data_IF_362077188806
#
_entry.id   IF_362077188806
#
_cell.length_a   1.000
_cell.length_b   1.000
_cell.length_c   1.000
_cell.angle_alpha   90.00
_cell.angle_beta   90.00
_cell.angle_gamma   90.00
#
_symmetry.space_group_name_H-M   'P 1'
#
loop_
_entity.id
_entity.type
_entity.pdbx_description
1 polymer ?
#
# COMPACT_ATOMS: atom_id res chain seq x y z
N UNK A 1 4.73 -16.24 9.63
CA UNK A 1 5.99 -16.26 8.76
C UNK A 1 5.19 -15.60 7.51
N UNK A 2 6.03 -14.53 7.09
CA UNK A 2 5.96 -13.57 5.68
C UNK A 2 6.12 -14.68 4.37
N UNK A 3 4.66 -14.55 3.96
CA UNK A 3 4.49 -15.03 2.63
C UNK A 3 5.82 -14.46 1.34
N UNK A 4 6.90 -14.78 0.76
CA UNK A 4 8.24 -14.35 0.43
C UNK A 4 7.78 -13.38 -0.48
N UNK A 5 6.15 -13.57 -1.61
CA UNK A 5 5.87 -13.43 -3.10
C UNK A 5 4.21 -12.86 -2.54
N UNK A 6 4.21 -11.40 -2.10
CA UNK A 6 2.47 -11.16 -2.14
C UNK A 6 1.87 -11.15 -2.58
N UNK A 7 2.19 -10.97 -4.48
CA UNK A 7 1.76 -10.97 -5.48
C UNK A 7 1.35 -12.18 -6.51
N UNK A 8 1.55 -13.52 -5.53
CA UNK A 8 1.13 -15.09 -6.14
C UNK A 8 -0.51 -15.06 -7.19
N UNK A 9 -0.53 -15.26 -8.23
CA UNK A 9 -2.05 -15.03 -8.95
C UNK A 9 -2.70 -17.09 -8.20
N UNK A 10 -4.18 -17.07 -7.98
CA UNK A 10 -4.14 -18.41 -7.42
C UNK A 10 -4.08 -19.56 -8.65
N UNK A 11 -3.74 -19.33 -9.80
CA UNK A 11 -3.49 -19.98 -11.08
C UNK A 11 -2.20 -20.60 -10.72
N UNK A 12 -1.13 -19.90 -10.18
CA UNK A 12 0.21 -20.23 -10.22
C UNK A 12 0.03 -21.50 -9.22
N UNK A 13 -0.52 -21.00 -7.94
CA UNK A 13 -0.87 -22.28 -6.91
C UNK A 13 -1.44 -23.31 -7.16
N UNK A 14 -2.84 -23.28 -8.14
CA UNK A 14 -3.10 -24.29 -8.83
C UNK A 14 -2.50 -25.11 -9.64
N UNK A 15 -1.73 -24.65 -10.38
CA UNK A 15 -0.63 -25.20 -11.25
C UNK A 15 0.56 -26.09 -10.79
N UNK A 16 1.75 -24.96 -9.39
CA UNK A 16 2.00 -25.90 -8.61
C UNK A 16 1.81 -26.90 -8.08
N UNK A 17 0.63 -26.80 -7.48
CA UNK A 17 0.06 -27.89 -6.08
C UNK A 17 -1.21 -28.99 -6.70
N UNK A 18 -1.37 -29.17 -8.47
CA UNK A 18 -2.36 -29.62 -8.93
C UNK A 18 -3.52 -29.73 -8.22
N UNK A 19 -4.03 -28.78 -7.53
CA UNK A 19 -5.20 -28.39 -6.62
C UNK A 19 -6.57 -28.19 -7.39
N UNK A 20 -7.55 -28.54 -7.13
CA UNK A 20 -8.62 -27.66 -7.66
C UNK A 20 -8.68 -26.59 -7.08
N UNK A 21 -9.31 -25.62 -8.06
CA UNK A 21 -9.99 -24.02 -7.54
C UNK A 21 -10.23 -23.85 -6.37
N UNK A 22 -11.23 -24.99 -6.08
CA UNK A 22 -12.09 -24.40 -5.04
C UNK A 22 -11.32 -25.32 -3.97
N UNK A 23 -10.60 -25.77 -3.66
CA UNK A 23 -9.62 -26.67 -2.62
C UNK A 23 -8.83 -25.75 -2.13
N UNK A 24 -8.11 -25.08 -3.22
CA UNK A 24 -6.97 -23.33 -2.77
C UNK A 24 -7.96 -22.69 -2.23
N UNK A 25 -9.15 -22.23 -2.50
CA UNK A 25 -9.88 -21.23 -1.82
C UNK A 25 -10.08 -21.41 -0.47
N UNK A 26 -10.52 -22.83 -0.57
CA UNK A 26 -10.95 -23.52 1.18
C UNK A 26 -9.59 -23.06 1.98
N UNK A 27 -8.45 -23.58 1.27
CA UNK A 27 -7.17 -23.50 2.05
C UNK A 27 -6.88 -21.87 2.44
N UNK A 28 -6.70 -21.33 1.13
CA UNK A 28 -6.49 -19.94 1.40
C UNK A 28 -7.27 -19.10 2.02
N UNK A 29 -8.40 -18.86 2.28
CA UNK A 29 -9.20 -18.04 3.07
C UNK A 29 -9.68 -18.73 4.12
N UNK A 30 -9.95 -20.08 4.64
CA UNK A 30 -10.26 -20.54 5.37
C UNK A 30 -9.43 -21.23 6.32
N UNK A 31 -8.56 -22.06 5.77
CA UNK A 31 -7.49 -22.92 6.74
C UNK A 31 -6.04 -21.84 7.19
N UNK A 32 -5.90 -20.53 5.86
CA UNK A 32 -4.70 -19.94 6.00
C UNK A 32 -5.13 -18.36 6.56
N UNK A 33 -6.58 -17.94 6.56
CA UNK A 33 -7.06 -16.94 6.53
C UNK A 33 -6.94 -15.24 5.94
N UNK A 34 -6.39 -15.49 4.51
CA UNK A 34 -5.42 -14.70 3.77
C UNK A 34 -7.23 -14.38 2.90
N UNK A 35 -6.76 -13.20 2.22
CA UNK A 35 -7.60 -12.67 1.10
C UNK A 35 -7.07 -11.91 0.19
N UNK A 36 -7.73 -11.68 -1.13
CA UNK A 36 -6.81 -10.89 -2.47
C UNK A 36 -7.10 -9.32 -1.95
N UNK A 37 -6.29 -7.98 -1.75
CA UNK A 37 -6.94 -7.31 -1.62
C UNK A 37 -5.95 -6.19 -2.40
N UNK A 38 -6.27 -4.84 -2.97
CA UNK A 38 -5.70 -4.26 -4.10
C UNK A 38 -4.75 -3.38 -3.59
N UNK A 39 -3.11 -3.56 -4.05
CA UNK A 39 -2.43 -2.67 -3.60
C UNK A 39 -2.65 -1.17 -3.11
N UNK A 40 -2.18 -0.67 -2.79
CA UNK A 40 -2.46 0.98 -2.43
C UNK A 40 -0.73 1.43 -3.32
N UNK A 41 -1.90 2.31 -3.93
CA UNK A 41 -0.73 3.40 -4.76
C UNK A 41 0.30 3.93 -3.82
N UNK A 42 1.58 4.17 -3.81
CA UNK A 42 2.61 4.88 -3.37
C UNK A 42 3.37 5.83 -4.40
N UNK A 43 3.31 6.86 -4.27
CA UNK A 43 4.03 7.80 -5.26
C UNK A 43 5.35 7.58 -5.18
N UNK A 44 6.00 7.04 -4.82
CA UNK A 44 7.63 7.43 -4.55
C UNK A 44 8.28 6.24 -3.32
N UNK A 45 8.85 5.98 -3.53
CA UNK A 45 10.21 4.70 -2.81
C UNK A 45 10.70 5.57 -1.98
N UNK A 46 10.93 5.99 -1.01
CA UNK A 46 11.87 6.82 0.14
C UNK A 46 12.62 5.97 0.58
N UNK A 47 14.06 6.52 0.31
CA UNK A 47 15.18 6.34 1.03
C UNK A 47 15.00 6.03 2.62
N UNK A 48 15.70 6.07 3.26
CA UNK A 48 15.40 6.24 4.97
C UNK A 48 15.61 7.76 4.94
N UNK A 49 16.92 8.54 4.55
CA UNK A 49 17.67 10.27 4.59
C UNK A 49 15.84 10.58 4.16
N UNK A 50 14.87 10.65 3.19
CA UNK A 50 13.66 10.97 2.60
C UNK A 50 13.10 10.92 3.75
N UNK A 51 12.92 9.67 4.46
CA UNK A 51 11.90 9.63 5.47
C UNK A 51 12.17 10.49 6.95
N UNK A 52 13.61 10.16 7.35
CA UNK A 52 13.97 11.33 8.41
C UNK A 52 13.90 12.53 8.20
N UNK A 53 14.07 12.73 6.87
CA UNK A 53 14.09 14.34 6.32
C UNK A 53 12.01 14.87 6.37
N UNK A 54 11.27 13.76 6.08
CA UNK A 54 9.84 14.21 5.90
C UNK A 54 9.70 14.29 7.50
N UNK A 55 10.00 13.25 8.61
CA UNK A 55 9.28 13.09 9.48
C UNK A 55 9.69 14.50 10.39
N UNK A 56 11.16 14.86 10.56
CA UNK A 56 11.54 16.13 10.69
C UNK A 56 11.02 17.04 10.20
N UNK A 57 11.00 17.38 9.07
CA UNK A 57 9.91 18.73 8.84
C UNK A 57 8.34 18.61 9.28
N UNK A 58 7.42 17.14 9.27
CA UNK A 58 6.52 17.56 9.97
C UNK A 58 6.20 17.50 11.47
N UNK A 59 7.09 17.11 11.93
CA UNK A 59 7.28 17.36 13.53
C UNK A 59 7.46 18.78 13.57
N UNK A 60 8.36 19.76 13.02
CA UNK A 60 8.27 21.20 13.03
C UNK A 60 7.50 22.03 12.69
N UNK A 61 6.60 21.33 11.27
CA UNK A 61 5.43 22.37 11.47
C UNK A 61 3.76 21.78 12.23
N UNK A 62 4.09 20.86 12.82
CA UNK A 62 3.39 20.40 14.05
C UNK A 62 3.62 21.35 15.06
N UNK A 63 4.99 21.25 15.74
CA UNK A 63 4.75 22.80 16.76
C UNK A 63 4.33 23.58 16.33
N UNK A 64 4.89 24.58 15.38
CA UNK A 64 4.54 25.56 14.50
C UNK A 64 2.90 25.95 14.53
N UNK A 65 2.19 24.99 14.14
CA UNK A 65 0.73 25.21 14.02
C UNK A 65 0.28 25.03 15.73
N UNK A 66 0.91 24.30 16.80
CA UNK A 66 0.31 24.54 17.90
C UNK A 66 0.83 25.73 18.52
N UNK A 67 2.11 26.76 18.32
CA UNK A 67 2.36 27.84 18.70
C UNK A 67 1.76 28.89 18.24
N UNK A 68 0.72 28.72 16.68
CA UNK A 68 0.09 29.65 16.34
C UNK A 68 -1.23 28.83 15.64
N UNK A 69 -2.27 29.06 15.54
CA UNK A 69 -3.36 28.93 15.77
C UNK A 69 -3.83 29.22 14.36
N UNK A 70 -2.96 30.70 14.03
CA UNK A 70 -3.14 31.33 12.69
C UNK A 70 -2.28 30.76 11.17
N UNK A 71 -1.09 30.37 11.96
CA UNK A 71 -0.14 29.81 10.75
C UNK A 71 -0.83 29.56 9.35
N UNK A 72 -1.22 28.42 9.80
CA UNK A 72 -2.55 28.05 8.41
C UNK A 72 -3.04 28.97 7.24
N UNK A 73 -3.66 29.88 7.95
CA UNK A 73 -4.60 30.95 7.38
C UNK A 73 -3.98 31.83 6.44
N UNK A 74 -1.86 31.85 6.73
CA UNK A 74 -1.02 32.47 5.60
C UNK A 74 -0.65 31.71 5.35
N UNK A 75 -0.82 30.61 4.53
CA UNK A 75 0.15 29.66 3.71
C UNK A 75 -0.80 29.61 2.70
N UNK A 76 -0.25 29.79 1.63
CA UNK A 76 -0.56 30.06 -0.05
C UNK A 76 0.55 28.93 -0.72
N UNK A 77 -0.27 28.29 -0.76
CA UNK A 77 0.35 26.56 -1.39
C UNK A 77 -0.52 26.56 -2.83
N UNK A 78 0.69 26.60 -3.81
CA UNK A 78 0.69 25.59 -5.48
C UNK A 78 1.62 24.88 -5.69
N UNK A 79 0.78 23.89 -6.87
CA UNK A 79 1.40 22.52 -6.98
C UNK A 79 1.40 23.18 -8.87
N UNK A 80 2.28 22.30 -9.56
CA UNK A 80 1.85 22.03 -11.01
C UNK A 80 1.47 20.92 -11.35
N UNK A 81 0.09 20.34 -11.94
CA UNK A 81 -0.30 19.25 -12.38
C UNK A 81 -0.24 18.80 -13.70
N UNK A 82 1.14 18.16 -13.98
CA UNK A 82 1.07 17.41 -15.16
C UNK A 82 -0.19 16.55 -15.69
N UNK A 83 -0.36 16.59 -16.45
CA UNK A 83 -1.41 15.48 -17.34
C UNK A 83 -0.74 14.66 -18.67
N UNK A 84 0.06 13.58 -17.84
CA UNK A 84 0.09 12.61 -18.54
C UNK A 84 -1.01 11.06 -19.07
N UNK A 85 -0.09 10.88 -20.17
CA UNK A 85 -0.79 9.53 -20.90
C UNK A 85 -0.59 8.47 -20.00
N UNK A 86 -0.44 7.84 -18.77
CA UNK A 86 0.32 6.74 -18.24
C UNK A 86 -1.01 5.74 -18.45
N UNK A 87 -0.78 4.47 -18.25
CA UNK A 87 -1.63 3.27 -18.33
C UNK A 87 -1.59 2.73 -17.01
N UNK A 88 -1.83 3.16 -15.74
CA UNK A 88 -1.48 1.82 -14.81
C UNK A 88 -2.41 0.24 -14.60
N UNK A 89 -1.47 -0.16 -13.89
CA UNK A 89 -1.12 -1.76 -13.88
C UNK A 89 -2.81 -1.77 -13.38
N UNK A 90 -3.58 -2.70 -13.89
CA UNK A 90 -5.15 -3.02 -13.69
C UNK A 90 -5.14 -3.66 -12.30
N UNK A 91 -6.37 -3.10 -11.65
CA UNK A 91 -6.65 -3.52 -10.47
C UNK A 91 -6.51 -4.87 -9.91
N UNK A 92 -7.01 -6.17 -10.86
CA UNK A 92 -6.78 -6.81 -10.61
C UNK A 92 -5.25 -7.69 -10.45
N UNK A 93 -4.45 -6.89 -11.45
CA UNK A 93 -2.81 -7.00 -11.36
C UNK A 93 -2.22 -7.07 -10.24
N UNK A 94 -2.81 -6.09 -9.49
CA UNK A 94 -2.19 -5.36 -8.16
C UNK A 94 -2.67 -5.60 -7.08
N UNK A 95 -3.16 -6.91 -7.08
CA UNK A 95 -3.90 -7.32 -5.63
C UNK A 95 -2.82 -8.32 -5.14
N UNK A 96 -2.99 -7.81 -3.86
CA UNK A 96 -1.85 -8.99 -3.49
C UNK A 96 -2.36 -9.94 -1.83
N UNK A 97 -1.95 -10.91 -1.62
CA UNK A 97 -2.75 -11.48 -0.05
C UNK A 97 -2.51 -11.45 0.88
N UNK A 98 -3.35 -10.61 1.74
CA UNK A 98 -2.91 -10.13 3.64
C UNK A 98 -3.98 -11.19 4.02
N UNK A 99 -3.09 -11.22 5.07
CA UNK A 99 -3.51 -12.02 6.33
C UNK A 99 -4.77 -11.31 7.04
N UNK A 100 -5.97 -11.96 7.76
CA UNK A 100 -6.82 -11.15 8.36
C UNK A 100 -6.71 -10.10 9.95
N UNK A 101 -5.69 -10.48 9.90
CA UNK A 101 -4.82 -10.02 10.72
C UNK A 101 -3.63 -8.72 10.77
N UNK A 102 -3.12 -8.83 9.69
CA UNK A 102 -2.70 -8.09 9.48
C UNK A 102 -2.86 -6.71 9.21
N UNK A 103 -2.84 -5.65 10.02
CA UNK A 103 -3.36 -4.23 9.88
C UNK A 103 -3.29 -3.89 8.57
N UNK A 104 -4.44 -3.08 8.21
CA UNK A 104 -3.89 -1.73 7.39
C UNK A 104 -2.85 -0.87 7.67
N UNK A 105 -1.56 -0.93 7.35
CA UNK A 105 -0.94 0.73 7.58
C UNK A 105 -1.91 1.92 6.83
#
# INVERSE_FOLDING_TARGET
>A
MAIAKRRVRTRDIIDELSLSKGTVHIIVHQHLQYSKVCTEWVPKHLIIDNQEQRMSFSLQHLIRYEEDLAFLRRIVAGDESWWHHYTPESKKTSMQWKHIISSTN
#
